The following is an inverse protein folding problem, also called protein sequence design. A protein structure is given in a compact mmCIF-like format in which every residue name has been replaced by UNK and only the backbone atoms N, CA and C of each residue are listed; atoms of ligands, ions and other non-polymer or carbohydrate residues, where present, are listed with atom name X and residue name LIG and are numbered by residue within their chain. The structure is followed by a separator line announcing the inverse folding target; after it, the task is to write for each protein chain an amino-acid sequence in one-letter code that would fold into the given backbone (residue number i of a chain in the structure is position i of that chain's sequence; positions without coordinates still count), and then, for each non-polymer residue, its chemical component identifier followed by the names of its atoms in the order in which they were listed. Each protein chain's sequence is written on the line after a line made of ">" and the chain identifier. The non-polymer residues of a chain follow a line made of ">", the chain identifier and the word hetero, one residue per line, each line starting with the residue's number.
data_IF_687763413339
#
_entry.id   IF_687763413339
#
_cell.length_a   1.000
_cell.length_b   1.000
_cell.length_c   1.000
_cell.angle_alpha   90.00
_cell.angle_beta   90.00
_cell.angle_gamma   90.00
#
_symmetry.space_group_name_H-M   'P 1'
#
loop_
_entity.id
_entity.type
_entity.pdbx_description
1 polymer ?
#
# COMPACT_ATOMS: atom_id res chain seq x y z
N UNK A 1 21.94 3.45 16.79
CA UNK A 1 20.53 4.10 17.10
C UNK A 1 20.08 4.84 15.73
N UNK A 2 21.15 6.10 15.07
CA UNK A 2 21.32 6.51 14.01
C UNK A 2 21.02 6.07 12.87
N UNK A 3 21.80 4.82 12.35
CA UNK A 3 21.53 4.08 11.36
C UNK A 3 20.14 3.54 11.25
N UNK A 4 19.72 2.93 12.57
CA UNK A 4 18.26 2.61 12.47
C UNK A 4 17.41 3.93 12.22
N UNK A 5 17.01 4.66 12.52
CA UNK A 5 16.23 6.09 12.51
C UNK A 5 16.41 5.98 10.59
N UNK A 6 17.49 6.12 9.88
CA UNK A 6 17.77 6.49 8.87
C UNK A 6 17.51 5.29 7.70
N UNK A 7 17.39 4.07 8.77
CA UNK A 7 16.48 2.68 7.59
C UNK A 7 14.96 3.22 7.73
N UNK A 8 14.41 3.14 8.93
CA UNK A 8 12.66 3.41 9.12
C UNK A 8 12.52 4.48 8.31
N UNK A 9 13.09 6.04 8.20
CA UNK A 9 13.10 7.52 7.31
C UNK A 9 12.72 6.53 5.93
N UNK A 10 13.89 5.78 5.61
CA UNK A 10 13.96 5.49 4.48
C UNK A 10 13.18 4.21 3.59
N UNK A 11 12.49 3.49 4.10
CA UNK A 11 11.37 2.73 4.29
C UNK A 11 10.17 3.54 4.13
N UNK A 12 9.79 4.52 4.70
CA UNK A 12 8.51 5.39 4.31
C UNK A 12 8.75 6.17 3.24
N UNK A 13 9.50 6.90 2.85
CA UNK A 13 10.00 7.31 1.76
C UNK A 13 9.92 6.83 0.76
N UNK A 14 10.40 5.60 0.55
CA UNK A 14 10.77 4.26 -0.43
C UNK A 14 8.86 3.63 -0.66
N UNK A 15 7.99 3.10 0.38
CA UNK A 15 7.04 2.96 0.42
C UNK A 15 6.03 4.25 -0.28
N UNK A 16 6.19 6.04 0.07
CA UNK A 16 5.15 6.67 -0.46
C UNK A 16 5.42 7.03 -1.93
N UNK A 17 6.68 7.32 -2.06
CA UNK A 17 7.11 7.86 -3.38
C UNK A 17 6.90 7.07 -3.92
N UNK A 18 8.13 5.97 -4.95
CA UNK A 18 8.06 5.36 -6.43
C UNK A 18 7.13 4.10 -5.86
N UNK A 19 6.44 3.99 -5.16
CA UNK A 19 5.12 3.10 -6.02
C UNK A 19 4.09 3.79 -5.75
N UNK A 20 3.37 4.79 -5.52
CA UNK A 20 2.77 5.68 -6.40
C UNK A 20 2.79 6.31 -7.73
N UNK A 21 3.67 6.27 -8.25
CA UNK A 21 4.36 6.06 -9.73
C UNK A 21 3.85 5.45 -9.96
N UNK A 22 4.70 4.10 -9.32
CA UNK A 22 4.33 2.15 -10.08
C UNK A 22 3.20 2.11 -10.35
N UNK A 23 2.39 2.41 -8.80
CA UNK A 23 1.21 1.70 -9.24
C UNK A 23 -0.20 2.80 -10.41
N UNK A 24 0.06 3.79 -10.61
CA UNK A 24 -0.53 4.53 -11.61
C UNK A 24 0.38 3.93 -12.97
N UNK A 25 1.16 3.54 -13.06
CA UNK A 25 1.85 3.50 -14.23
C UNK A 25 1.09 1.87 -14.86
N UNK A 26 0.94 0.86 -14.02
CA UNK A 26 0.71 -0.26 -14.05
C UNK A 26 -0.84 -0.38 -14.16
N UNK A 27 -1.57 0.30 -13.47
CA UNK A 27 -3.18 0.64 -13.59
C UNK A 27 -3.98 1.46 -14.85
N UNK A 28 -2.57 1.80 -15.38
CA UNK A 28 -3.07 2.50 -16.68
C UNK A 28 -3.57 1.52 -18.09
N UNK A 29 -3.20 0.43 -17.81
CA UNK A 29 -3.89 -0.37 -18.49
C UNK A 29 -5.32 -1.15 -18.63
N UNK A 30 -6.00 -0.76 -18.01
CA UNK A 30 -6.93 -0.91 -17.41
C UNK A 30 -8.08 0.48 -17.44
N UNK A 31 -8.79 0.60 -18.34
CA UNK A 31 -9.99 1.02 -18.77
C UNK A 31 -10.98 1.44 -17.77
N UNK A 32 -11.32 2.44 -17.14
CA UNK A 32 -12.04 3.07 -15.43
C UNK A 32 -12.36 3.80 -15.26
N UNK A 33 -12.23 4.85 -17.21
CA UNK A 33 -12.86 6.43 -17.53
C UNK A 33 -13.94 6.86 -16.72
N UNK A 34 -14.93 5.65 -17.12
CA UNK A 34 -16.13 6.81 -16.95
C UNK A 34 -16.72 6.50 -15.38
N UNK A 35 -16.06 5.07 -14.99
CA UNK A 35 -16.83 4.73 -13.46
C UNK A 35 -15.78 5.50 -12.33
N UNK A 36 -14.80 6.71 -12.54
CA UNK A 36 -14.17 7.24 -11.23
C UNK A 36 -15.60 8.43 -10.63
N UNK A 37 -16.23 8.74 -12.07
CA UNK A 37 -16.80 9.90 -11.33
C UNK A 37 -17.75 10.04 -10.47
N UNK A 38 -17.93 9.73 -9.48
CA UNK A 38 -18.44 9.53 -8.01
C UNK A 38 -17.75 9.87 -6.74
N UNK A 39 -16.73 9.85 -7.06
CA UNK A 39 -16.18 10.20 -5.91
C UNK A 39 -15.10 11.52 -5.09
N UNK A 40 -14.74 11.75 -4.37
CA UNK A 40 -13.69 12.66 -4.08
C UNK A 40 -12.47 12.76 -5.01
N UNK A 41 -12.41 13.90 -5.21
CA UNK A 41 -11.05 14.10 -5.84
C UNK A 41 -9.86 13.47 -5.25
N UNK A 42 -9.08 12.77 -5.99
CA UNK A 42 -7.65 12.20 -5.58
C UNK A 42 -7.54 11.25 -4.07
N UNK A 43 -9.25 11.21 -3.39
CA UNK A 43 -9.13 10.31 -2.29
C UNK A 43 -8.20 8.74 -2.51
N UNK A 44 -8.19 8.46 -4.04
CA UNK A 44 -7.81 6.92 -3.95
C UNK A 44 -6.10 7.35 -3.46
N UNK A 45 -5.46 8.08 -3.79
CA UNK A 45 -4.32 8.54 -3.93
C UNK A 45 -3.93 8.55 -2.34
N UNK A 46 -4.84 9.48 -1.90
CA UNK A 46 -4.37 9.71 -0.01
C UNK A 46 -4.79 8.84 0.58
N UNK A 47 -5.81 7.82 0.28
CA UNK A 47 -6.31 6.09 1.14
C UNK A 47 -4.50 5.42 0.62
N UNK A 48 -4.26 5.63 -0.22
CA UNK A 48 -3.41 4.74 -0.47
C UNK A 48 -1.79 5.25 0.40
N UNK A 49 -1.72 6.49 0.36
CA UNK A 49 -0.95 7.02 1.22
C UNK A 49 -0.92 6.58 2.62
N UNK A 50 -1.95 6.74 3.54
CA UNK A 50 -2.10 6.65 4.47
C UNK A 50 -2.05 5.08 4.51
N UNK A 51 -2.68 4.27 3.96
CA UNK A 51 -2.25 2.70 4.18
C UNK A 51 -1.09 2.65 3.89
N UNK A 52 -0.11 2.54 2.89
CA UNK A 52 1.32 2.61 3.40
C UNK A 52 1.88 3.04 4.41
N UNK A 53 1.52 4.14 4.89
CA UNK A 53 1.88 4.82 6.08
C UNK A 53 1.69 3.62 6.98
N UNK A 54 0.52 3.38 7.41
CA UNK A 54 0.44 2.12 8.57
C UNK A 54 1.34 0.90 8.09
N UNK A 55 1.04 0.58 7.00
CA UNK A 55 2.20 -0.83 6.60
C UNK A 55 3.24 -1.04 7.12
N UNK A 56 4.19 0.62 6.66
CA UNK A 56 5.50 1.01 6.85
C UNK A 56 5.23 0.98 8.50
N UNK A 57 4.47 1.17 9.58
CA UNK A 57 4.45 1.35 11.13
C UNK A 57 4.49 -0.12 11.64
N UNK A 58 3.01 -0.69 10.71
CA UNK A 58 2.75 -2.12 11.59
C UNK A 58 4.64 -3.21 11.39
N UNK A 59 5.15 -2.58 10.60
CA UNK A 59 6.51 -3.49 9.78
C UNK A 59 7.30 -3.33 10.95
N UNK A 60 7.62 -1.74 11.59
CA UNK A 60 8.65 -1.45 12.43
C UNK A 60 8.36 -1.89 13.68
N UNK A 61 7.38 -1.41 14.00
CA UNK A 61 6.83 -1.86 15.61
C UNK A 61 6.82 -3.55 15.51
N UNK A 62 7.08 -4.26 14.52
CA UNK A 62 6.38 -5.72 14.62
C UNK A 62 4.78 -6.53 14.81
N UNK A 63 4.06 -5.67 14.41
CA UNK A 63 2.62 -5.80 14.45
C UNK A 63 2.01 -6.21 13.12
N UNK A 64 2.61 -7.66 12.66
CA UNK A 64 2.39 -7.65 10.97
C UNK A 64 1.07 -8.13 11.33
N UNK A 65 0.29 -8.85 12.67
CA UNK A 65 -1.18 -9.58 12.39
C UNK A 65 -2.40 -7.71 11.95
N UNK A 66 -1.94 -6.70 12.82
CA UNK A 66 -2.80 -5.66 12.71
C UNK A 66 -2.52 -4.91 10.43
N UNK A 67 -1.58 -5.44 9.73
CA UNK A 67 -1.92 -5.34 8.13
C UNK A 67 -3.27 -6.12 8.09
N UNK A 68 -2.94 -7.32 8.39
CA UNK A 68 -4.04 -8.80 7.90
C UNK A 68 -5.06 -7.92 8.01
N UNK A 69 -5.65 -7.70 9.65
CA UNK A 69 -6.35 -6.65 9.63
C UNK A 69 -6.91 -5.11 9.03
N UNK A 70 -6.08 -4.39 8.55
CA UNK A 70 -5.80 -3.74 7.76
C UNK A 70 -6.83 -3.90 6.15
N UNK A 71 -6.05 -5.19 5.91
CA UNK A 71 -6.29 -5.86 4.35
C UNK A 71 -7.95 -6.78 4.55
N UNK A 72 -8.07 -6.74 5.48
CA UNK A 72 -9.50 -7.27 6.19
C UNK A 72 -10.84 -6.33 6.10
N UNK A 73 -10.39 -5.29 6.88
CA UNK A 73 -11.25 -4.34 6.82
C UNK A 73 -11.75 -3.50 5.55
N UNK A 74 -9.99 -3.24 4.51
CA UNK A 74 -10.73 -2.45 3.17
C UNK A 74 -11.20 -3.83 2.12
N UNK A 75 -11.07 -4.75 2.65
CA UNK A 75 -11.61 -5.94 1.28
C UNK A 75 -13.47 -6.17 1.95
N UNK A 76 -13.76 -5.67 3.58
CA UNK A 76 -15.16 -5.72 3.77
C UNK A 76 -16.03 -4.81 3.02
N UNK A 77 -15.73 -3.44 3.25
CA UNK A 77 -16.01 -2.39 2.59
C UNK A 77 -16.25 -2.51 1.19
N UNK A 78 -15.29 -3.11 0.46
CA UNK A 78 -15.36 -2.97 -1.40
C UNK A 78 -16.19 -4.01 -1.30
N UNK A 79 -16.15 -5.25 -1.15
CA UNK A 79 -17.20 -6.31 -1.72
C UNK A 79 -18.17 -5.40 -1.27
N UNK A 80 -18.88 -4.63 -0.09
CA UNK A 80 -20.30 -4.91 0.18
C UNK A 80 -20.69 -3.78 -0.28
N UNK A 81 -20.49 -3.01 -1.23
CA UNK A 81 -20.97 -2.30 -2.65
C UNK A 81 -21.15 -2.93 -3.66
N UNK A 82 -20.65 -3.67 -3.81
CA UNK A 82 -20.61 -4.73 -4.98
C UNK A 82 -22.24 -4.68 -5.70
N UNK A 83 -23.22 -4.00 -6.19
CA UNK A 83 -24.63 -4.10 -6.55
C UNK A 83 -24.63 -4.64 -8.26
N UNK A 84 -23.98 -3.88 -9.21
CA UNK A 84 -24.10 -4.22 -10.57
C UNK A 84 -22.75 -4.91 -11.13
N UNK A 85 -22.43 -4.73 -12.52
CA UNK A 85 -21.02 -5.21 -12.97
C UNK A 85 -20.48 -3.70 -13.22
N UNK A 86 -20.90 -2.41 -13.22
CA UNK A 86 -19.72 -1.32 -12.72
C UNK A 86 -18.74 -1.53 -11.86
N UNK A 87 -19.65 -1.73 -10.89
CA UNK A 87 -19.50 -1.60 -9.44
C UNK A 87 -18.05 -2.73 -9.40
N UNK A 88 -18.48 -3.90 -9.96
CA UNK A 88 -17.92 -5.14 -9.53
C UNK A 88 -15.96 -4.49 -10.81
N UNK A 89 -16.06 -3.99 -11.99
CA UNK A 89 -14.73 -3.48 -12.33
C UNK A 89 -13.77 -2.51 -11.87
N UNK A 90 -15.00 -1.82 -10.86
CA UNK A 90 -13.94 -0.82 -10.44
C UNK A 90 -13.85 -1.37 -8.81
N UNK A 91 -14.37 -2.25 -8.31
CA UNK A 91 -13.96 -3.29 -7.11
C UNK A 91 -12.56 -3.78 -7.31
N UNK A 92 -12.84 -4.50 -8.23
CA UNK A 92 -11.44 -5.45 -8.95
C UNK A 92 -10.01 -4.52 -9.51
N UNK A 93 -10.32 -3.14 -9.61
CA UNK A 93 -9.38 -2.16 -10.38
C UNK A 93 -8.94 -1.87 -8.88
N UNK A 94 -9.66 -1.28 -7.67
CA UNK A 94 -9.13 -0.84 -6.25
C UNK A 94 -8.57 -2.26 -5.34
N UNK A 95 -8.89 -3.69 -5.46
CA UNK A 95 -8.54 -4.22 -5.28
C UNK A 95 -6.87 -4.56 -5.65
N UNK A 96 -6.76 -4.71 -6.98
CA UNK A 96 -5.25 -4.80 -7.70
C UNK A 96 -5.12 -3.70 -7.30
N UNK A 97 -4.96 -2.79 -7.52
CA UNK A 97 -4.33 -1.42 -6.86
C UNK A 97 -3.88 -1.58 -5.88
N UNK A 98 -4.68 -1.87 -4.81
CA UNK A 98 -4.60 -2.37 -3.46
C UNK A 98 -3.38 -3.18 -2.90
N UNK A 99 -3.80 -4.12 -3.27
CA UNK A 99 -2.67 -5.50 -3.63
C UNK A 99 -1.25 -5.05 -3.68
N UNK A 100 -1.37 -4.47 -5.02
CA UNK A 100 0.01 -4.30 -5.29
C UNK A 100 0.52 -3.20 -4.76
N UNK A 101 -0.11 -2.29 -4.54
CA UNK A 101 0.08 -0.99 -2.86
C UNK A 101 0.78 -1.68 -1.88
N UNK A 102 0.30 -2.91 -1.56
CA UNK A 102 1.02 -3.35 0.09
C UNK A 102 1.96 -3.81 -0.19
N UNK A 103 1.63 -4.98 -1.18
CA UNK A 103 2.90 -5.75 -1.82
C UNK A 103 4.25 -4.88 -1.95
N UNK A 104 4.21 -3.73 -2.49
CA UNK A 104 5.23 -2.74 -2.69
C UNK A 104 6.12 -2.52 -1.29
N UNK A 105 5.00 -1.98 -0.42
CA UNK A 105 5.11 -1.29 0.92
C UNK A 105 6.16 -1.97 2.10
N UNK A 106 4.81 -3.91 1.95
CA UNK A 106 5.81 -5.15 2.54
C UNK A 106 7.20 -4.83 1.88
N UNK A 107 8.02 -5.05 0.95
CA UNK A 107 8.88 -5.07 0.62
C UNK A 107 10.24 -4.34 0.63
N UNK A 108 9.44 -2.93 0.50
CA UNK A 108 10.02 -2.07 0.92
C UNK A 108 10.50 -2.02 1.94
N UNK A 109 9.46 -2.39 3.25
CA UNK A 109 9.99 -2.18 4.59
C UNK A 109 10.73 -3.46 5.01
N UNK A 110 10.26 -4.75 5.04
CA UNK A 110 11.57 -5.71 4.84
C UNK A 110 12.53 -5.73 4.13
N UNK A 111 12.62 -5.02 3.12
CA UNK A 111 14.37 -5.02 2.81
C UNK A 111 14.45 -4.23 3.29
N UNK A 112 14.69 -2.88 4.00
CA UNK A 112 15.05 -2.39 4.50
C UNK A 112 15.74 -2.95 6.06
N UNK A 113 14.83 -3.34 6.45
CA UNK A 113 14.78 -4.27 7.83
C UNK A 113 15.75 -4.95 7.53
N UNK A 114 15.90 -5.86 6.80
CA UNK A 114 16.83 -7.03 6.77
C UNK A 114 18.24 -6.27 6.08
N UNK A 115 18.26 -5.31 5.51
CA UNK A 115 19.75 -4.49 4.62
C UNK A 115 20.20 -4.45 6.62
N UNK A 116 19.28 -4.03 7.28
CA UNK A 116 19.96 -3.51 8.84
C UNK A 116 20.04 -4.35 9.58
N UNK A 117 19.41 -5.57 9.31
CA UNK A 117 19.84 -6.55 10.50
C UNK A 117 21.66 -7.13 9.73
N UNK A 118 21.52 -7.01 8.53
CA UNK A 118 22.92 -7.36 7.97
C UNK A 118 24.27 -7.22 8.44
N UNK A 119 23.85 -5.24 8.44
CA UNK A 119 24.70 -4.56 8.99
C UNK A 119 25.21 -4.39 10.38
N UNK A 120 23.97 -4.82 11.16
CA UNK A 120 24.08 -5.01 13.04
C UNK A 120 24.77 -6.37 12.89
N UNK A 121 24.61 -7.34 12.29
CA UNK A 121 25.32 -8.75 12.33
C UNK A 121 26.59 -9.07 12.37
N UNK A 122 26.94 -8.10 11.05
CA UNK A 122 28.34 -7.92 10.32
C UNK A 122 29.37 -7.43 11.25
N UNK A 123 28.89 -6.57 12.48
CA UNK A 123 29.92 -6.08 13.72
C UNK A 123 29.37 -6.81 14.48
#
# INVERSE_FOLDING_TARGET
>A
MIITILFIIGSYFLAIFPAGWLINRLLKGFDIGDLQDGGLQNAGKYIGFLERFLIVTFVWSGELSAIGLLIAAKSIFRFGEIKDKEDRKLAEYILIGTFLSYSLALAASFTCKWILALILSGK
#
